data_IF_842611768496
#
_entry.id   IF_842611768496
#
_cell.length_a   1.000
_cell.length_b   1.000
_cell.length_c   1.000
_cell.angle_alpha   90.00
_cell.angle_beta   90.00
_cell.angle_gamma   90.00
#
_symmetry.space_group_name_H-M   'P 1'
#
loop_
_entity.id
_entity.type
_entity.pdbx_description
1 polymer ?
#
# COMPACT_ATOMS: atom_id res chain seq x y z
N UNK A 1 18.16 -1.91 4.70
CA UNK A 1 16.12 -1.73 3.89
C UNK A 1 16.39 -1.91 3.20
N UNK A 2 14.93 -2.41 2.51
CA UNK A 2 14.09 -2.10 1.20
C UNK A 2 12.91 -1.66 1.83
N UNK A 3 12.17 -1.46 0.39
CA UNK A 3 10.61 -0.97 0.49
C UNK A 3 10.25 -1.59 -1.07
N UNK A 4 8.77 -2.84 -0.11
CA UNK A 4 7.76 -3.71 -0.95
C UNK A 4 6.88 -2.92 -1.28
N UNK A 5 6.23 -2.17 -2.73
CA UNK A 5 4.97 -1.91 -3.31
C UNK A 5 4.05 -2.40 -3.40
N UNK A 6 2.90 -1.87 -3.10
CA UNK A 6 1.91 -3.05 -2.94
C UNK A 6 0.79 -1.67 -3.77
N UNK A 7 -0.34 -2.79 -4.61
CA UNK A 7 -1.35 -1.91 -4.90
C UNK A 7 -2.49 -2.98 -5.11
N UNK A 8 -3.93 -2.08 -5.01
CA UNK A 8 -5.12 -2.60 -4.88
C UNK A 8 -6.20 -1.63 -5.02
N UNK A 9 -6.73 -2.26 -6.27
CA UNK A 9 -8.11 -1.03 -7.40
C UNK A 9 -8.95 -2.27 -7.04
N UNK A 10 -9.94 -2.28 -6.63
CA UNK A 10 -11.30 -2.85 -6.44
C UNK A 10 -12.78 -2.33 -6.16
N UNK A 11 -13.72 -2.95 -6.15
CA UNK A 11 -14.96 -2.57 -5.36
C UNK A 11 -14.48 -2.06 -3.70
N UNK A 12 -14.74 -1.10 -3.71
CA UNK A 12 -14.57 -0.59 -1.51
C UNK A 12 -15.33 -1.13 -0.77
N UNK A 13 -16.61 -1.83 -1.27
CA UNK A 13 -17.61 -3.15 -0.66
C UNK A 13 -16.93 -3.94 0.00
N UNK A 14 -15.77 -4.81 -0.67
CA UNK A 14 -15.08 -5.57 -0.48
C UNK A 14 -14.24 -5.49 0.41
N UNK A 15 -13.62 -4.68 1.08
CA UNK A 15 -12.69 -4.17 1.86
C UNK A 15 -13.74 -4.47 3.85
N UNK A 16 -15.10 -4.36 3.13
CA UNK A 16 -16.04 -5.03 4.49
C UNK A 16 -15.95 -7.03 4.91
N UNK A 17 -15.09 -7.28 4.07
CA UNK A 17 -14.69 -8.96 4.57
C UNK A 17 -13.78 -8.69 5.00
N UNK A 18 -13.47 -8.46 6.31
CA UNK A 18 -12.71 -8.34 7.69
C UNK A 18 -11.29 -9.40 7.57
N UNK A 19 -12.46 -10.87 7.18
CA UNK A 19 -11.78 -12.80 7.26
C UNK A 19 -10.66 -12.18 6.66
N UNK A 20 -10.53 -11.64 5.61
CA UNK A 20 -9.48 -11.93 4.30
C UNK A 20 -8.38 -10.94 4.56
N UNK A 21 -8.87 -10.01 5.41
CA UNK A 21 -7.60 -8.91 5.57
C UNK A 21 -7.13 -9.13 6.90
N UNK A 22 -6.97 -10.27 7.39
CA UNK A 22 -6.39 -10.26 9.15
C UNK A 22 -5.40 -11.28 9.10
N UNK A 23 -4.21 -11.17 9.47
CA UNK A 23 -3.34 -12.55 8.81
C UNK A 23 -3.72 -13.92 9.76
N UNK A 24 -4.56 -14.11 10.89
CA UNK A 24 -4.66 -15.09 11.72
C UNK A 24 -5.99 -16.00 10.58
N UNK A 25 -6.69 -15.52 9.10
CA UNK A 25 -7.56 -15.97 9.02
C UNK A 25 -6.59 -16.56 7.66
N UNK A 26 -7.26 -18.33 7.32
CA UNK A 26 -6.60 -18.71 6.33
C UNK A 26 -6.99 -18.54 4.98
N UNK A 27 -8.26 -17.53 4.76
CA UNK A 27 -8.14 -16.73 3.08
C UNK A 27 -7.24 -15.71 3.46
N UNK A 28 -6.22 -15.17 4.36
CA UNK A 28 -5.61 -14.42 3.86
C UNK A 28 -4.06 -14.12 3.21
N UNK A 29 -3.28 -15.05 2.93
CA UNK A 29 -2.77 -15.29 2.04
C UNK A 29 -2.84 -14.76 0.78
N UNK A 30 -4.12 -15.73 0.52
CA UNK A 30 -4.73 -15.65 -1.03
C UNK A 30 -5.50 -14.38 -1.62
N UNK A 31 -6.01 -13.31 -0.76
CA UNK A 31 -7.27 -12.45 -0.67
C UNK A 31 -6.30 -11.45 -1.34
N UNK A 32 -7.12 -10.72 -2.30
CA UNK A 32 -6.05 -9.59 -2.80
C UNK A 32 -6.53 -8.14 -2.16
N UNK A 33 -7.33 -8.45 -1.40
CA UNK A 33 -7.71 -7.24 -0.48
C UNK A 33 -6.42 -6.38 0.68
N UNK A 34 -6.52 -5.26 0.97
CA UNK A 34 -5.50 -4.83 1.46
C UNK A 34 -5.37 -4.96 2.92
N UNK A 35 -4.68 -5.30 3.60
CA UNK A 35 -5.20 -5.90 5.08
C UNK A 35 -5.72 -4.83 6.14
N UNK A 36 -5.74 -5.27 7.27
CA UNK A 36 -6.34 -4.67 8.32
C UNK A 36 -5.11 -3.29 8.80
N UNK A 37 -3.68 -3.86 9.11
CA UNK A 37 -2.77 -3.18 9.17
C UNK A 37 -1.81 -2.93 8.08
N UNK A 38 -1.29 -2.16 8.05
CA UNK A 38 -0.19 -1.56 6.76
C UNK A 38 1.09 -2.52 6.69
N UNK A 39 1.53 -2.85 7.71
CA UNK A 39 2.38 -3.83 7.72
C UNK A 39 1.96 -5.27 7.40
N UNK A 40 1.35 -5.70 7.87
CA UNK A 40 0.55 -6.69 7.43
C UNK A 40 0.72 -7.36 5.71
N UNK A 41 1.13 -6.29 4.85
CA UNK A 41 1.18 -6.88 3.62
C UNK A 41 2.32 -7.45 3.16
N UNK A 42 4.04 -7.67 4.49
CA UNK A 42 4.31 -8.36 4.22
C UNK A 42 4.02 -9.84 4.65
N UNK A 43 3.08 -10.02 5.02
CA UNK A 43 2.66 -11.51 5.54
C UNK A 43 1.89 -12.30 4.00
N UNK A 44 1.88 -11.47 2.79
CA UNK A 44 1.07 -11.37 1.58
C UNK A 44 2.28 -12.22 1.04
N UNK A 45 1.88 -13.22 -0.15
CA UNK A 45 2.91 -13.67 -0.45
C UNK A 45 3.62 -13.13 -1.97
N UNK A 46 4.51 -12.82 -2.41
CA UNK A 46 5.57 -12.63 -3.24
C UNK A 46 4.62 -11.73 -4.66
N UNK A 47 4.21 -12.66 -4.99
CA UNK A 47 2.93 -12.31 -6.11
C UNK A 47 2.48 -11.06 -5.95
N UNK A 48 2.04 -10.53 -4.83
CA UNK A 48 1.05 -9.19 -4.23
C UNK A 48 2.23 -8.09 -4.26
N UNK A 49 3.60 -8.11 -4.51
CA UNK A 49 4.27 -7.18 -4.67
C UNK A 49 4.12 -6.37 -5.96
N UNK A 50 4.31 -5.44 -5.57
CA UNK A 50 3.58 -4.43 -7.04
C UNK A 50 5.28 -4.09 -7.72
N UNK A 51 5.96 -3.72 -6.87
CA UNK A 51 7.45 -3.23 -7.02
C UNK A 51 8.16 -3.56 -5.32
N UNK A 52 9.66 -3.52 -5.94
CA UNK A 52 10.66 -3.56 -4.63
C UNK A 52 11.67 -2.60 -4.94
N UNK A 53 11.82 -2.17 -4.01
CA UNK A 53 13.28 -0.66 -4.60
C UNK A 53 14.15 -0.46 -2.80
N UNK A 54 14.82 -0.27 -3.53
CA UNK A 54 16.65 -0.17 -2.15
C UNK A 54 16.93 1.41 -2.14
N UNK A 55 16.20 2.48 -3.11
CA UNK A 55 16.01 3.86 -2.30
C UNK A 55 14.89 4.21 -1.89
N UNK A 56 14.68 5.26 -1.60
CA UNK A 56 13.61 5.42 -1.11
C UNK A 56 13.16 6.74 -1.63
N UNK A 57 13.54 7.62 -2.61
CA UNK A 57 13.53 8.11 -3.74
C UNK A 57 12.61 7.53 -4.69
N UNK A 58 13.35 6.25 -5.25
CA UNK A 58 12.49 5.17 -5.99
C UNK A 58 11.32 4.80 -5.76
N UNK A 59 11.24 4.84 -4.32
CA UNK A 59 9.86 4.16 -4.08
C UNK A 59 8.91 5.64 -4.02
N UNK A 60 9.27 6.38 -3.74
CA UNK A 60 8.33 7.65 -3.58
C UNK A 60 8.13 8.11 -5.45
N UNK A 61 9.06 7.72 -6.13
CA UNK A 61 8.59 8.36 -7.63
C UNK A 61 7.48 6.88 -7.93
N UNK A 62 7.55 5.87 -7.65
CA UNK A 62 6.66 4.84 -7.80
C UNK A 62 5.04 5.40 -7.29
N UNK A 63 4.99 5.51 -6.15
CA UNK A 63 3.92 6.67 -5.37
C UNK A 63 3.50 7.48 -6.35
N UNK A 64 4.58 8.39 -6.99
CA UNK A 64 3.93 9.27 -7.43
C UNK A 64 2.99 9.02 -8.90
N UNK A 65 3.94 8.32 -9.75
CA UNK A 65 3.49 7.19 -10.82
C UNK A 65 2.21 6.77 -10.94
N UNK A 66 2.10 6.04 -9.48
CA UNK A 66 0.47 5.33 -9.05
C UNK A 66 -0.43 6.22 -8.69
N UNK A 67 -0.38 7.22 -8.22
CA UNK A 67 -1.71 8.26 -8.06
C UNK A 67 -1.54 9.12 -9.09
N UNK A 68 -1.02 9.58 -9.86
CA UNK A 68 -0.95 9.81 -11.14
C UNK A 68 -2.07 9.38 -11.86
N UNK A 69 -2.05 8.40 -11.99
CA UNK A 69 -2.74 7.50 -12.90
C UNK A 69 -4.44 7.20 -12.80
N UNK A 70 -4.92 7.67 -10.83
CA UNK A 70 -5.91 7.61 -10.48
C UNK A 70 -6.75 8.80 -10.37
N UNK A 71 -5.97 10.10 -11.12
CA UNK A 71 -6.45 11.60 -10.12
C UNK A 71 -7.83 12.17 -11.13
N UNK A 72 -8.20 11.65 -12.12
CA UNK A 72 -8.96 12.25 -12.92
C UNK A 72 -10.79 10.81 -12.07
N UNK A 73 -10.13 9.83 -11.58
CA UNK A 73 -11.33 9.14 -11.18
C UNK A 73 -11.54 9.20 -9.45
N UNK A 74 -11.12 9.83 -9.03
CA UNK A 74 -11.11 10.39 -7.68
C UNK A 74 -12.75 10.70 -7.59
N UNK A 75 -13.32 10.07 -6.38
CA UNK A 75 -14.48 10.32 -6.04
C UNK A 75 -14.85 12.00 -5.59
N UNK A 76 -14.03 12.65 -4.80
CA UNK A 76 -13.89 14.06 -3.99
C UNK A 76 -12.82 14.87 -4.80
N UNK A 77 -12.34 14.86 -5.93
CA UNK A 77 -11.11 15.18 -6.22
C UNK A 77 -9.65 14.82 -5.19
N UNK A 78 -8.43 15.19 -6.08
CA UNK A 78 -7.67 15.81 -4.59
C UNK A 78 -7.67 16.36 -3.78
N UNK A 79 -7.28 15.92 -2.44
CA UNK A 79 -8.13 16.79 -1.13
C UNK A 79 -6.41 17.13 -0.42
N UNK A 80 -5.71 16.08 -0.78
CA UNK A 80 -4.62 16.82 -0.07
C UNK A 80 -3.25 16.77 -1.15
N UNK A 81 -2.84 17.41 -1.47
CA UNK A 81 -2.01 18.25 -3.15
C UNK A 81 -0.60 17.01 -2.99
N UNK A 82 -0.74 16.24 -4.06
CA UNK A 82 0.40 15.21 -4.05
C UNK A 82 1.76 15.89 -3.84
N UNK A 83 1.87 16.71 -4.00
CA UNK A 83 3.52 17.43 -3.65
C UNK A 83 3.16 17.18 -2.06
N UNK A 84 2.75 17.22 -1.11
CA UNK A 84 2.30 17.33 0.17
C UNK A 84 2.79 15.62 0.92
N UNK A 85 1.84 14.87 0.14
CA UNK A 85 1.66 13.23 -0.14
C UNK A 85 3.20 12.70 -0.27
N UNK A 86 3.74 13.45 -1.31
CA UNK A 86 5.32 13.04 -1.82
C UNK A 86 6.29 13.94 -0.29
N UNK A 87 6.25 14.75 0.16
CA UNK A 87 7.26 15.15 0.87
C UNK A 87 6.72 14.28 2.08
N UNK A 88 5.40 14.00 2.67
CA UNK A 88 5.75 12.99 4.10
C UNK A 88 6.46 11.86 3.35
N UNK A 89 5.81 11.08 2.23
CA UNK A 89 6.74 9.81 2.21
C UNK A 89 8.29 10.31 1.66
N UNK A 90 8.98 11.46 1.41
CA UNK A 90 10.47 11.50 1.57
C UNK A 90 10.55 11.84 2.94
N UNK A 91 10.10 11.77 4.03
CA UNK A 91 10.53 11.61 5.25
C UNK A 91 10.65 10.49 6.02
N UNK A 92 9.07 9.93 5.81
CA UNK A 92 9.13 8.55 6.64
C UNK A 92 9.68 7.42 6.01
N UNK A 93 9.78 7.20 4.88
CA UNK A 93 10.24 6.12 4.32
C UNK A 93 12.05 5.44 4.97
N UNK A 94 12.84 6.68 4.36
CA UNK A 94 14.25 6.53 5.01
C UNK A 94 13.61 6.49 6.83
N UNK A 95 12.78 6.82 7.49
CA UNK A 95 13.05 6.26 9.09
C UNK A 95 12.44 5.00 9.28
N UNK A 96 12.29 4.57 7.98
CA UNK A 96 11.27 3.03 8.22
C UNK A 96 9.99 3.02 9.24
N UNK A 97 9.61 4.04 8.12
CA UNK A 97 7.92 3.98 8.63
C UNK A 97 7.34 3.64 7.08
N UNK A 98 6.18 2.87 7.30
CA UNK A 98 5.53 2.40 6.29
C UNK A 98 4.66 3.90 5.68
N UNK A 99 4.31 3.55 4.23
CA UNK A 99 3.61 4.68 3.55
C UNK A 99 2.39 4.22 3.19
N UNK A 100 0.93 4.64 3.68
CA UNK A 100 -0.17 4.26 2.57
C UNK A 100 -0.98 4.91 2.07
N UNK A 101 -1.48 5.14 0.78
CA UNK A 101 -2.29 5.56 0.79
C UNK A 101 -3.78 5.17 0.06
N UNK A 102 -5.16 5.32 0.52
CA UNK A 102 -6.33 4.99 0.31
C UNK A 102 -7.20 6.01 -0.03
N UNK A 103 -8.06 6.01 -1.46
CA UNK A 103 -8.44 6.84 -1.97
C UNK A 103 -9.74 6.15 -2.87
N UNK A 104 -11.68 6.97 -2.24
CA UNK A 104 -12.30 6.52 -3.22
C UNK A 104 -12.59 7.16 -3.99
N UNK A 105 -13.36 6.29 -5.12
CA UNK A 105 -12.80 6.14 -6.58
C UNK A 105 -14.81 6.43 -7.25
N UNK A 106 -14.56 6.90 -8.17
CA UNK A 106 -15.77 7.18 -8.84
C UNK A 106 -16.40 5.50 -9.19
N UNK A 107 -18.12 5.18 -9.03
CA UNK A 107 -18.21 4.02 -9.12
C UNK A 107 -18.08 3.05 -8.35
N UNK A 108 -18.32 4.01 -7.16
CA UNK A 108 -18.00 2.79 -5.71
C UNK A 108 -16.65 2.02 -5.17
N UNK A 109 -15.68 2.43 -6.55
CA UNK A 109 -14.09 1.72 -6.76
C UNK A 109 -13.50 2.04 -5.32
N UNK A 110 -11.98 1.64 -4.76
CA UNK A 110 -11.49 2.32 -4.21
C UNK A 110 -9.90 2.22 -4.82
N UNK A 111 -8.93 2.29 -4.19
CA UNK A 111 -7.55 2.57 -4.00
C UNK A 111 -6.64 2.26 -3.13
N UNK A 112 -5.95 1.63 -2.81
CA UNK A 112 -4.83 1.19 -1.79
C UNK A 112 -3.43 1.60 -2.66
N UNK A 113 -2.85 2.20 -2.32
CA UNK A 113 -0.98 2.41 -2.63
C UNK A 113 -0.19 2.11 -1.31
N UNK A 114 0.51 1.38 -1.44
CA UNK A 114 1.28 1.11 0.16
C UNK A 114 3.01 0.99 -0.58
N UNK A 115 3.61 1.51 0.16
CA UNK A 115 5.28 1.51 -0.07
C UNK A 115 5.56 0.42 1.77
N UNK A 116 6.03 -0.27 2.34
CA UNK A 116 6.29 -1.62 3.30
C UNK A 116 7.52 -1.23 3.44
N UNK A 117 8.26 -0.92 4.38
CA UNK A 117 9.47 -1.02 4.89
C UNK A 117 10.07 -2.42 5.18
N UNK A 118 10.60 -2.83 4.79
CA UNK A 118 11.29 -4.51 5.06
C UNK A 118 12.73 -4.53 5.90
N UNK A 119 12.98 -4.98 6.73
CA UNK A 119 12.28 -5.15 7.68
C UNK A 119 11.47 -4.33 8.08
N UNK A 120 10.15 -4.49 8.98
CA UNK A 120 9.28 -3.84 9.55
C UNK A 120 9.33 -3.46 10.97
N UNK A 121 9.14 -2.54 11.67
CA UNK A 121 9.40 -2.46 12.86
C UNK A 121 8.35 -2.45 14.18
N UNK A 122 7.11 -2.49 13.46
CA UNK A 122 6.17 -2.91 14.18
C UNK A 122 5.20 -4.22 13.95
N UNK A 123 5.65 -4.90 12.95
CA UNK A 123 4.85 -6.18 12.66
C UNK A 123 6.40 -7.29 12.50
N UNK A 124 5.89 -8.25 13.15
CA UNK A 124 7.34 -9.71 13.32
C UNK A 124 7.42 -10.29 11.78
N UNK A 125 6.94 -9.40 10.47
CA UNK A 125 6.65 -10.29 9.34
C UNK A 125 8.12 -10.81 8.50
N UNK A 126 8.81 -11.82 8.16
CA UNK A 126 9.50 -12.19 6.98
C UNK A 126 9.55 -11.18 6.04
N UNK A 127 10.74 -11.19 5.54
CA UNK A 127 11.08 -10.44 3.63
C UNK A 127 9.81 -11.47 3.09
N UNK A 128 9.15 -10.75 2.02
CA UNK A 128 8.22 -12.20 1.60
C UNK A 128 9.29 -12.75 -0.41
N UNK A 129 10.17 -12.25 -0.09
CA UNK A 129 11.21 -12.53 -0.96
C UNK A 129 12.22 -13.45 -0.68
N UNK A 130 12.25 -13.39 0.96
CA UNK A 130 13.27 -14.69 1.59
C UNK A 130 12.44 -16.20 1.63
#
# INVERSE_FOLDING_TARGET
>A
MHWHAYRWTGNGADRGNEGERRPSSPDFPGSHLPPMRTGDWLAKPASRIADTFHGAEDAVGWLAGEYGKVGAALLCGDRIPLEDRLADARDLLPRGVDVQWGEWMQGGRFVTLGVICCPNRHVPHPCPLR
#
